data_IF_780934700810
#
_entry.id   IF_780934700810
#
_cell.length_a   1.000
_cell.length_b   1.000
_cell.length_c   1.000
_cell.angle_alpha   90.00
_cell.angle_beta   90.00
_cell.angle_gamma   90.00
#
_symmetry.space_group_name_H-M   'P 1'
#
loop_
_entity.id
_entity.type
_entity.pdbx_description
1 polymer ?
#
# COMPACT_ATOMS: atom_id res chain seq x y z
N UNK A 1 25.28 1.75 2.43
CA UNK A 1 24.59 2.68 3.50
C UNK A 1 25.31 3.32 5.19
N UNK A 2 25.68 2.19 5.74
CA UNK A 2 26.33 2.68 6.58
C UNK A 2 27.56 3.80 6.62
N UNK A 3 29.03 3.15 5.32
CA UNK A 3 29.44 4.12 4.95
C UNK A 3 28.97 5.47 5.14
N UNK A 4 28.16 5.70 4.17
CA UNK A 4 27.30 7.03 3.58
C UNK A 4 26.79 8.05 4.79
N UNK A 5 26.49 7.10 5.91
CA UNK A 5 25.43 7.36 7.36
C UNK A 5 27.16 8.15 8.30
N UNK A 6 27.99 7.62 8.14
CA UNK A 6 29.35 7.95 8.65
C UNK A 6 29.89 8.81 8.41
N UNK A 7 30.03 9.51 6.68
CA UNK A 7 30.44 10.54 6.51
C UNK A 7 29.42 11.70 6.23
N UNK A 8 28.05 11.77 6.73
CA UNK A 8 27.13 12.56 6.27
C UNK A 8 26.67 12.77 7.57
N UNK A 9 26.67 12.41 8.52
CA UNK A 9 26.40 12.25 9.92
C UNK A 9 24.80 11.57 10.46
N UNK A 10 24.38 11.18 8.98
CA UNK A 10 23.04 10.64 9.14
C UNK A 10 22.93 9.60 9.71
N UNK A 11 22.16 9.42 11.14
CA UNK A 11 21.79 7.98 11.69
C UNK A 11 20.89 6.87 11.48
N UNK A 12 21.96 5.95 11.04
CA UNK A 12 20.84 4.58 10.00
C UNK A 12 20.23 3.95 11.21
N UNK A 13 19.53 2.72 10.93
CA UNK A 13 19.05 2.33 11.64
C UNK A 13 18.12 1.00 11.21
N UNK A 14 18.81 -0.29 10.96
CA UNK A 14 18.16 -1.39 10.42
C UNK A 14 17.07 -2.16 11.46
N UNK A 15 15.80 -1.97 10.78
CA UNK A 15 15.46 -2.77 11.67
C UNK A 15 14.69 -4.26 11.70
N UNK A 16 14.41 -4.84 12.40
CA UNK A 16 14.08 -6.22 13.06
C UNK A 16 15.02 -7.37 12.40
N UNK A 17 16.41 -6.78 13.29
CA UNK A 17 17.68 -7.58 12.10
C UNK A 17 17.43 -8.80 12.49
N UNK A 18 18.01 -9.75 11.44
CA UNK A 18 17.88 -11.55 11.95
C UNK A 18 18.98 -11.80 12.32
N UNK A 19 18.24 -12.33 13.41
CA UNK A 19 19.83 -13.29 14.43
C UNK A 19 19.87 -14.24 14.47
N UNK A 20 21.10 -14.93 15.07
CA UNK A 20 21.16 -16.57 15.01
C UNK A 20 20.36 -17.48 15.62
N UNK A 21 19.59 -16.72 16.67
CA UNK A 21 18.55 -17.26 17.13
C UNK A 21 16.95 -16.56 16.62
N UNK A 22 16.37 -17.44 15.82
CA UNK A 22 15.02 -17.49 15.49
C UNK A 22 13.94 -17.67 16.62
N UNK A 23 14.09 -16.14 16.88
CA UNK A 23 12.88 -15.36 17.76
C UNK A 23 11.61 -15.03 16.86
N UNK A 24 10.34 -15.73 17.01
CA UNK A 24 9.10 -15.24 16.51
C UNK A 24 8.78 -13.50 15.94
N UNK A 25 8.33 -13.71 14.77
CA UNK A 25 8.51 -12.40 14.07
C UNK A 25 9.58 -11.77 13.02
N UNK A 26 10.16 -13.05 12.43
CA UNK A 26 11.54 -12.99 10.91
C UNK A 26 10.81 -11.99 10.03
N UNK A 27 9.44 -12.90 9.84
CA UNK A 27 8.45 -12.37 8.78
C UNK A 27 7.93 -10.54 8.85
N UNK A 28 8.29 -9.81 9.98
CA UNK A 28 7.38 -8.25 10.39
C UNK A 28 8.43 -7.63 9.73
N UNK A 29 8.76 -7.19 8.62
CA UNK A 29 9.26 -6.30 8.00
C UNK A 29 8.56 -4.90 8.35
N UNK A 30 9.73 -3.44 8.02
CA UNK A 30 8.96 -2.21 8.02
C UNK A 30 9.25 -2.04 6.21
N UNK A 31 7.79 -1.99 5.41
CA UNK A 31 7.61 -1.73 4.30
C UNK A 31 6.97 -0.40 4.11
N UNK A 32 7.29 0.50 5.04
CA UNK A 32 6.87 1.86 5.17
C UNK A 32 7.72 2.69 4.17
N UNK A 33 7.29 3.37 3.47
CA UNK A 33 7.95 4.75 2.37
C UNK A 33 7.00 5.32 2.59
N UNK A 34 8.47 6.47 3.86
CA UNK A 34 7.34 7.83 4.43
C UNK A 34 8.57 8.88 4.65
N UNK A 35 8.67 9.63 4.19
CA UNK A 35 9.46 11.07 4.46
C UNK A 35 8.88 12.02 5.55
N UNK A 36 9.35 12.18 6.89
CA UNK A 36 9.01 13.94 7.63
C UNK A 36 10.01 14.48 7.10
N UNK A 37 9.58 15.68 7.53
CA UNK A 37 10.77 16.87 6.88
C UNK A 37 10.13 18.05 7.84
N UNK A 38 11.06 18.43 8.74
CA UNK A 38 10.88 19.05 10.19
C UNK A 38 9.40 19.08 11.00
N UNK A 39 9.37 17.89 10.72
CA UNK A 39 7.72 17.85 11.85
C UNK A 39 6.72 18.54 10.69
N UNK A 40 7.03 18.86 9.77
CA UNK A 40 6.29 19.82 8.96
C UNK A 40 5.30 19.21 7.95
N UNK A 41 6.39 18.89 6.84
CA UNK A 41 5.76 18.09 5.79
C UNK A 41 6.12 16.84 5.85
N UNK A 42 5.01 16.05 5.31
CA UNK A 42 4.77 14.35 5.54
C UNK A 42 4.97 13.99 4.00
N UNK A 43 5.84 12.78 3.49
CA UNK A 43 5.37 12.06 2.39
C UNK A 43 4.99 11.01 2.44
N UNK A 44 4.40 9.94 1.87
CA UNK A 44 4.04 8.57 2.40
C UNK A 44 3.71 8.15 0.81
N UNK A 45 4.10 7.12 -0.10
CA UNK A 45 3.52 6.48 -0.98
C UNK A 45 4.09 4.74 -1.32
N UNK A 46 4.30 4.27 -2.25
CA UNK A 46 4.48 3.03 -2.39
C UNK A 46 6.14 2.97 -3.22
N UNK A 47 6.41 4.25 -3.55
CA UNK A 47 8.20 4.39 -4.10
C UNK A 47 9.36 4.06 -2.91
N UNK A 48 9.97 2.94 -3.88
CA UNK A 48 11.15 3.21 -3.23
C UNK A 48 12.41 3.68 -3.79
N UNK A 49 13.77 3.37 -3.01
CA UNK A 49 15.39 3.62 -3.77
C UNK A 49 15.30 2.35 -4.83
N UNK A 50 15.43 2.70 -6.38
CA UNK A 50 16.14 1.84 -6.76
C UNK A 50 15.98 2.04 -8.24
N UNK A 51 16.35 1.25 -9.20
CA UNK A 51 16.42 2.29 -10.45
C UNK A 51 15.43 2.08 -11.54
N UNK A 52 14.65 1.36 -11.09
CA UNK A 52 13.31 1.01 -11.75
C UNK A 52 12.36 2.18 -11.29
N UNK A 53 12.35 2.60 -10.14
CA UNK A 53 11.65 3.80 -10.25
C UNK A 53 12.35 5.00 -11.15
N UNK A 54 13.34 5.17 -11.33
CA UNK A 54 14.06 6.16 -12.46
C UNK A 54 14.23 5.89 -13.45
N UNK A 55 13.32 5.30 -14.05
CA UNK A 55 13.25 4.47 -15.30
C UNK A 55 14.53 3.88 -16.11
N UNK A 56 15.47 3.61 -15.54
CA UNK A 56 17.08 3.00 -15.98
C UNK A 56 16.78 1.50 -16.21
N UNK A 57 15.60 1.12 -15.16
CA UNK A 57 15.68 -0.49 -15.46
C UNK A 57 14.08 -0.96 -16.00
N UNK A 58 13.80 -1.12 -17.59
CA UNK A 58 13.03 -1.11 -17.59
C UNK A 58 12.44 -2.86 -17.90
N UNK A 59 13.02 -3.65 -17.36
CA UNK A 59 12.39 -5.29 -17.53
C UNK A 59 11.08 -5.02 -17.28
N UNK A 60 10.50 -4.65 -16.25
CA UNK A 60 8.70 -4.30 -16.65
C UNK A 60 8.41 -3.47 -17.20
N UNK A 61 8.58 -2.50 -18.21
CA UNK A 61 8.35 -2.09 -18.93
C UNK A 61 8.32 -0.83 -17.93
N UNK A 62 7.32 0.32 -18.19
CA UNK A 62 7.37 1.76 -17.53
C UNK A 62 6.72 1.62 -15.86
N UNK A 63 7.40 1.43 -15.31
CA UNK A 63 7.41 1.37 -13.58
C UNK A 63 6.46 2.58 -12.91
N UNK A 64 5.23 2.34 -12.52
CA UNK A 64 4.21 3.55 -12.34
C UNK A 64 3.72 3.14 -10.46
N UNK A 65 4.83 4.05 -10.15
CA UNK A 65 4.01 4.24 -8.59
C UNK A 65 3.54 5.35 -8.39
N UNK A 66 2.83 5.94 -7.16
CA UNK A 66 2.12 6.79 -6.70
C UNK A 66 2.35 7.50 -4.98
N UNK A 67 2.46 8.43 -4.90
CA UNK A 67 2.69 8.66 -3.26
C UNK A 67 1.62 9.96 -3.12
N UNK A 68 1.32 10.36 -2.01
CA UNK A 68 0.76 11.88 -1.71
C UNK A 68 1.58 12.73 -0.65
N UNK A 69 1.85 13.89 -0.59
CA UNK A 69 2.44 14.89 0.48
C UNK A 69 1.57 15.55 0.95
N UNK A 70 1.67 15.87 2.17
CA UNK A 70 0.83 16.73 3.07
C UNK A 70 1.61 17.99 4.12
N UNK A 71 0.65 18.42 4.73
CA UNK A 71 1.15 19.50 5.89
C UNK A 71 0.55 19.38 7.01
N UNK A 72 0.98 20.14 8.19
CA UNK A 72 0.16 20.01 9.42
C UNK A 72 -0.09 18.98 10.22
N UNK A 73 -1.14 18.69 11.15
CA UNK A 73 -1.51 17.74 12.76
C UNK A 73 -0.91 16.50 11.66
N UNK A 74 -1.81 16.33 10.65
CA UNK A 74 -1.78 14.24 10.04
C UNK A 74 -0.02 13.69 10.12
N UNK A 75 0.93 15.06 9.60
CA UNK A 75 2.24 14.30 9.81
C UNK A 75 2.52 13.80 11.08
N UNK A 76 2.01 13.91 12.19
CA UNK A 76 2.57 13.97 13.67
C UNK A 76 2.47 12.15 13.34
N UNK A 77 1.61 11.87 13.05
CA UNK A 77 1.01 10.27 12.77
C UNK A 77 2.55 9.30 12.04
N UNK A 78 2.88 10.07 10.57
CA UNK A 78 3.91 9.83 10.27
C UNK A 78 5.10 9.98 11.14
N UNK A 79 5.50 10.89 11.92
CA UNK A 79 6.56 11.20 12.79
C UNK A 79 6.32 10.08 13.76
N UNK A 80 5.58 9.84 14.46
CA UNK A 80 5.11 8.62 15.43
C UNK A 80 5.70 7.08 15.08
N UNK A 81 5.34 6.57 13.72
CA UNK A 81 5.31 5.71 12.95
C UNK A 81 6.52 5.35 12.60
N UNK A 82 6.92 6.02 12.60
CA UNK A 82 8.74 6.61 12.39
C UNK A 82 9.31 6.37 13.50
N UNK A 83 9.24 6.96 14.49
CA UNK A 83 9.90 6.50 15.89
C UNK A 83 9.55 4.82 16.30
N UNK A 84 8.32 4.80 15.98
CA UNK A 84 7.77 3.29 16.29
C UNK A 84 8.98 2.29 15.77
N UNK A 85 9.19 2.41 14.29
CA UNK A 85 10.24 1.40 14.26
C UNK A 85 10.94 1.66 14.36
N UNK A 86 11.78 2.83 14.29
CA UNK A 86 13.25 3.75 14.76
C UNK A 86 13.90 2.77 16.37
N UNK A 87 13.16 2.64 17.05
CA UNK A 87 13.40 2.17 18.15
C UNK A 87 12.35 0.44 18.66
N UNK A 88 11.86 -0.01 17.75
CA UNK A 88 11.84 -1.22 17.48
C UNK A 88 12.73 -2.32 18.12
N UNK A 89 12.61 -2.93 19.38
CA UNK A 89 13.66 -3.59 20.17
C UNK A 89 14.36 -2.84 21.05
N UNK A 90 14.33 -1.78 20.96
CA UNK A 90 15.44 -0.88 21.83
C UNK A 90 14.24 -0.67 23.18
N UNK A 91 15.35 -0.53 24.52
CA UNK A 91 14.93 -0.50 25.71
C UNK A 91 14.58 0.73 26.04
N UNK A 92 15.69 1.71 25.90
CA UNK A 92 15.72 3.31 25.23
C UNK A 92 15.12 4.26 24.50
N UNK A 93 14.06 4.94 24.17
CA UNK A 93 13.12 5.07 23.37
C UNK A 93 13.82 6.58 23.64
N UNK A 94 13.31 7.29 21.73
CA UNK A 94 13.33 8.18 21.35
C UNK A 94 13.09 9.67 21.52
N UNK A 95 12.72 10.70 21.96
CA UNK A 95 12.01 11.79 22.45
C UNK A 95 11.19 12.62 21.16
N UNK A 96 10.21 12.22 20.73
CA UNK A 96 10.03 12.05 19.33
C UNK A 96 9.20 13.52 19.46
N UNK A 97 9.41 14.34 20.89
CA UNK A 97 8.10 14.74 20.64
C UNK A 97 7.93 16.36 20.26
N UNK A 98 9.48 16.92 20.15
CA UNK A 98 10.14 17.61 19.55
C UNK A 98 10.20 17.78 18.19
N UNK A 99 9.08 16.66 17.50
CA UNK A 99 9.32 16.78 15.94
C UNK A 99 7.63 16.82 15.44
N UNK A 100 7.20 16.99 17.12
CA UNK A 100 5.73 17.16 16.23
C UNK A 100 4.68 18.56 15.63
N UNK A 101 4.37 18.40 15.08
CA UNK A 101 3.83 19.45 14.48
C UNK A 101 2.44 20.24 15.21
N UNK A 102 3.12 21.58 15.69
CA UNK A 102 2.25 22.07 16.76
C UNK A 102 0.95 23.49 16.17
N UNK A 103 1.28 23.10 14.78
CA UNK A 103 0.22 24.47 13.87
C UNK A 103 -0.69 24.05 14.03
N UNK A 104 -1.61 25.03 13.42
CA UNK A 104 -3.69 24.89 13.85
C UNK A 104 -4.09 24.29 12.79
N UNK A 105 -4.75 23.51 12.37
CA UNK A 105 -5.73 22.63 11.51
C UNK A 105 -5.33 23.80 10.39
N UNK A 106 -5.23 23.69 9.11
CA UNK A 106 -5.76 24.91 8.02
C UNK A 106 -6.89 24.70 7.79
N UNK A 107 -7.73 25.96 7.14
CA UNK A 107 -8.89 25.86 7.09
C UNK A 107 -9.83 25.50 5.89
N UNK A 108 -9.03 25.19 4.76
CA UNK A 108 -9.17 24.29 3.84
C UNK A 108 -8.69 23.28 3.21
N UNK A 109 -7.97 22.49 3.87
CA UNK A 109 -7.28 21.40 3.81
C UNK A 109 -8.20 20.39 3.64
N UNK A 110 -9.52 19.95 3.94
CA UNK A 110 -10.19 19.04 3.62
C UNK A 110 -9.60 17.95 5.02
N UNK A 111 -10.52 16.78 5.43
CA UNK A 111 -10.22 15.67 5.95
C UNK A 111 -9.01 14.86 6.05
N UNK A 112 -7.75 14.54 6.04
CA UNK A 112 -6.50 13.87 6.00
C UNK A 112 -6.51 13.08 7.45
N UNK A 113 -5.83 12.04 7.13
CA UNK A 113 -5.73 11.41 8.68
C UNK A 113 -4.96 10.15 7.91
N UNK A 114 -3.26 10.39 8.70
CA UNK A 114 -2.51 9.33 8.53
C UNK A 114 -2.64 7.64 9.27
N UNK A 115 -2.58 6.66 8.92
CA UNK A 115 -2.65 5.54 9.66
C UNK A 115 -1.26 5.25 9.50
N UNK A 116 -0.70 3.93 10.67
CA UNK A 116 0.11 2.90 10.48
C UNK A 116 -0.45 1.80 11.10
N UNK A 117 -0.39 1.00 10.02
CA UNK A 117 -0.47 -0.96 10.33
C UNK A 117 0.62 -1.13 10.64
N UNK A 118 0.68 -2.41 11.46
CA UNK A 118 1.87 -2.75 12.25
C UNK A 118 1.15 -4.38 12.27
N UNK A 119 2.11 -5.57 12.52
CA UNK A 119 1.67 -7.02 12.87
C UNK A 119 1.08 -7.10 14.54
N UNK A 120 0.20 -7.25 14.28
CA UNK A 120 -0.90 -7.42 15.29
C UNK A 120 -1.60 -8.61 15.52
N UNK A 121 -1.55 -9.46 16.91
CA UNK A 121 -2.69 -10.51 16.62
C UNK A 121 -4.19 -10.30 16.58
N UNK A 122 -4.39 -11.03 15.60
CA UNK A 122 -6.43 -10.70 15.50
C UNK A 122 -6.38 -9.84 14.14
N UNK A 123 -6.23 -8.47 14.62
CA UNK A 123 -6.95 -7.34 13.77
C UNK A 123 -5.86 -6.68 12.44
N UNK A 124 -6.33 -6.79 11.50
CA UNK A 124 -4.89 -5.94 10.66
C UNK A 124 -5.90 -4.45 10.72
N UNK A 125 -5.37 -3.57 10.95
CA UNK A 125 -5.51 -2.25 10.55
C UNK A 125 -5.66 -1.76 9.39
N UNK A 126 -4.83 -1.98 8.25
CA UNK A 126 -4.54 -2.30 6.74
C UNK A 126 -6.11 -2.60 6.07
N UNK A 127 -6.10 -4.05 6.78
CA UNK A 127 -7.37 -4.80 5.96
C UNK A 127 -8.73 -4.46 6.20
N UNK A 128 -8.77 -3.50 8.02
CA UNK A 128 -9.92 -3.06 8.40
C UNK A 128 -10.20 -1.64 7.47
N UNK A 129 -9.35 -0.71 6.90
CA UNK A 129 -9.35 0.58 6.20
C UNK A 129 -10.09 0.11 5.13
N UNK A 130 -9.37 -1.15 4.48
CA UNK A 130 -9.64 -1.62 2.61
C UNK A 130 -11.41 -2.40 3.03
N UNK A 131 -11.98 -3.03 4.18
CA UNK A 131 -13.32 -3.53 4.37
C UNK A 131 -13.85 -1.99 4.85
N UNK A 132 -13.63 -1.44 5.85
CA UNK A 132 -14.78 -0.20 5.66
C UNK A 132 -14.72 0.80 4.50
N UNK A 133 -13.87 1.45 3.57
CA UNK A 133 -14.47 1.89 2.62
C UNK A 133 -14.70 1.00 1.41
N UNK A 134 -14.67 -0.23 1.16
CA UNK A 134 -15.31 -1.15 0.27
C UNK A 134 -16.79 -1.57 0.93
N UNK A 135 -17.19 -1.08 1.78
CA UNK A 135 -18.22 -1.93 2.45
C UNK A 135 -19.41 -0.83 2.93
N UNK A 136 -18.71 0.66 2.98
CA UNK A 136 -19.64 1.70 2.69
C UNK A 136 -19.37 2.54 1.13
N UNK A 137 -19.08 2.13 0.16
CA UNK A 137 -19.42 2.99 -0.99
C UNK A 137 -20.58 2.18 -1.68
N UNK A 138 -20.49 3.40 -2.53
CA UNK A 138 -22.24 3.67 -2.98
C UNK A 138 -22.04 3.66 -4.36
N UNK A 139 -21.00 3.91 -5.26
CA UNK A 139 -20.73 3.93 -6.66
C UNK A 139 -19.68 3.65 -7.10
N UNK A 140 -18.82 3.54 -6.59
CA UNK A 140 -17.50 3.13 -7.20
C UNK A 140 -16.77 2.66 -5.84
N UNK A 141 -15.12 2.17 -6.48
CA UNK A 141 -14.28 1.75 -5.76
C UNK A 141 -13.49 1.33 -7.23
N UNK A 142 -12.33 1.90 -7.18
CA UNK A 142 -10.68 2.38 -8.23
C UNK A 142 -9.54 1.93 -7.02
N UNK A 143 -8.80 1.00 -7.11
CA UNK A 143 -8.11 0.06 -6.76
C UNK A 143 -6.81 -0.29 -7.37
N UNK A 144 -5.42 0.54 -7.19
CA UNK A 144 -4.34 -0.32 -8.02
C UNK A 144 -3.78 -1.06 -6.74
N UNK A 145 -3.10 -2.17 -7.21
CA UNK A 145 -2.37 -2.81 -6.45
C UNK A 145 -0.94 -3.82 -7.51
N UNK A 146 0.13 -4.21 -6.94
CA UNK A 146 1.43 -4.90 -7.53
C UNK A 146 1.13 -6.17 -7.69
N UNK A 147 0.16 -6.30 -6.22
CA UNK A 147 0.20 -7.98 -6.21
C UNK A 147 -1.61 -8.17 -5.44
N UNK A 148 -2.39 -8.77 -6.30
CA UNK A 148 -3.73 -8.89 -5.84
C UNK A 148 -3.96 -10.18 -5.27
N UNK A 149 -3.79 -10.31 -3.69
CA UNK A 149 -3.28 -11.67 -2.88
C UNK A 149 -4.64 -11.24 -1.62
N UNK A 150 -5.68 -10.24 -1.32
CA UNK A 150 -6.19 -10.11 -0.25
C UNK A 150 -6.25 -11.08 0.49
N UNK A 151 -6.91 -10.94 1.78
CA UNK A 151 -7.47 -11.99 2.59
C UNK A 151 -8.69 -12.19 2.27
N UNK A 152 -9.81 -13.64 2.71
CA UNK A 152 -10.88 -14.01 2.40
C UNK A 152 -11.98 -12.52 2.94
N UNK A 153 -11.84 -11.89 4.18
CA UNK A 153 -12.49 -10.68 4.65
C UNK A 153 -12.85 -9.51 3.24
N UNK A 154 -11.23 -9.39 2.61
CA UNK A 154 -11.37 -7.78 1.81
C UNK A 154 -11.33 -8.55 0.41
N UNK A 155 -11.22 -9.75 0.23
CA UNK A 155 -11.98 -10.54 -1.20
C UNK A 155 -14.07 -10.62 -1.36
N UNK A 156 -14.28 -10.85 0.00
CA UNK A 156 -15.70 -10.88 0.15
C UNK A 156 -16.44 -9.23 0.10
N UNK A 157 -15.66 -8.42 0.95
CA UNK A 157 -15.83 -7.11 0.88
C UNK A 157 -15.90 -6.41 -0.71
N UNK A 158 -14.59 -6.66 -1.58
CA UNK A 158 -15.10 -6.46 -3.03
C UNK A 158 -15.93 -6.94 -3.55
N UNK A 159 -16.17 -8.07 -3.54
CA UNK A 159 -16.87 -8.99 -4.37
C UNK A 159 -18.90 -8.92 -4.01
N UNK A 160 -18.88 -8.67 -2.61
CA UNK A 160 -20.41 -7.43 -2.07
C UNK A 160 -20.72 -6.62 -2.69
N UNK A 161 -19.49 -5.66 -2.45
CA UNK A 161 -20.04 -4.61 -3.41
C UNK A 161 -20.44 -4.18 -4.41
N UNK A 162 -19.63 -5.39 -5.60
CA UNK A 162 -20.04 -5.38 -6.82
C UNK A 162 -21.95 -5.73 -6.71
N UNK A 163 -21.61 -6.99 -5.88
CA UNK A 163 -23.22 -7.52 -6.05
C UNK A 163 -24.32 -6.64 -5.49
N UNK A 164 -23.53 -5.56 -4.97
CA UNK A 164 -24.97 -4.06 -4.64
C UNK A 164 -24.55 -3.37 -5.59
N UNK A 165 -24.36 -3.16 -6.57
CA UNK A 165 -23.86 -2.65 -8.09
C UNK A 165 -23.46 -1.11 -8.00
N UNK A 166 -22.09 -1.48 -7.45
CA UNK A 166 -20.97 -0.63 -7.24
C UNK A 166 -19.97 -0.59 -8.71
N UNK A 167 -19.85 -0.17 -8.77
CA UNK A 167 -18.24 -0.40 -9.96
C UNK A 167 -17.09 -0.79 -9.21
N UNK A 168 -16.66 -1.51 -9.05
CA UNK A 168 -15.46 -2.19 -8.32
C UNK A 168 -13.79 -2.54 -9.46
N UNK A 169 -13.44 -1.51 -9.50
CA UNK A 169 -12.35 -2.22 -10.35
C UNK A 169 -11.01 -1.95 -9.59
N UNK A 170 -10.05 -3.48 -10.24
CA UNK A 170 -8.89 -3.43 -9.68
C UNK A 170 -8.25 -3.52 -10.87
N UNK A 171 -6.85 -2.59 -10.59
CA UNK A 171 -5.51 -2.28 -11.95
C UNK A 171 -4.19 -3.09 -10.88
N UNK A 172 -4.14 -4.32 -11.92
CA UNK A 172 -2.92 -5.11 -11.66
C UNK A 172 -1.57 -4.76 -12.77
N UNK A 173 -0.45 -5.56 -12.38
CA UNK A 173 0.80 -5.08 -13.38
C UNK A 173 -0.12 -5.74 -14.78
N UNK A 174 0.91 -4.90 -15.76
CA UNK A 174 0.67 -5.88 -17.12
C UNK A 174 1.32 -6.87 -17.38
N UNK A 175 3.20 -6.32 -17.19
CA UNK A 175 3.79 -7.16 -16.97
C UNK A 175 4.68 -7.44 -15.52
N UNK A 176 4.89 -8.12 -15.08
CA UNK A 176 5.13 -9.21 -13.96
C UNK A 176 6.57 -8.88 -13.42
N UNK A 177 6.92 -8.30 -12.57
CA UNK A 177 8.10 -8.42 -11.40
C UNK A 177 8.52 -9.90 -11.03
N UNK A 178 7.72 -10.73 -11.05
CA UNK A 178 7.67 -11.83 -9.93
C UNK A 178 6.93 -12.83 -10.59
N UNK A 179 7.23 -13.58 -11.83
CA UNK A 179 6.09 -14.82 -12.30
C UNK A 179 5.46 -15.52 -11.51
N UNK A 180 5.81 -15.95 -10.49
CA UNK A 180 5.20 -17.03 -9.57
C UNK A 180 4.12 -16.02 -8.65
N UNK A 181 4.21 -14.97 -8.30
CA UNK A 181 3.31 -13.79 -7.32
C UNK A 181 2.12 -13.64 -8.25
N UNK A 182 2.47 -13.34 -9.52
CA UNK A 182 1.97 -12.87 -10.13
C UNK A 182 0.80 -13.72 -10.94
N UNK A 183 1.33 -15.01 -10.91
CA UNK A 183 0.08 -16.15 -11.44
C UNK A 183 -0.92 -16.52 -9.90
N UNK A 184 -0.44 -15.99 -8.71
CA UNK A 184 -1.67 -16.19 -7.99
C UNK A 184 -2.15 -15.16 -8.00
N UNK A 185 -1.96 -13.95 -8.42
CA UNK A 185 -2.73 -12.67 -8.76
C UNK A 185 -3.96 -13.17 -9.65
N UNK A 186 -3.45 -13.45 -10.75
CA UNK A 186 -4.38 -13.73 -12.09
C UNK A 186 -5.30 -14.55 -11.15
N UNK A 187 -4.90 -15.80 -10.88
CA UNK A 187 -6.10 -16.71 -9.93
C UNK A 187 -7.09 -16.47 -9.16
N UNK A 188 -6.75 -14.74 -8.04
CA UNK A 188 -7.10 -14.45 -7.38
C UNK A 188 -8.60 -13.42 -8.17
N UNK A 189 -8.06 -12.69 -9.16
CA UNK A 189 -8.15 -11.95 -10.82
C UNK A 189 -9.61 -12.60 -10.98
N UNK A 190 -9.05 -13.69 -11.61
CA UNK A 190 -10.05 -14.77 -11.84
C UNK A 190 -11.35 -14.98 -11.42
N UNK A 191 -11.00 -15.48 -10.15
CA UNK A 191 -12.29 -15.13 -8.54
C UNK A 191 -13.04 -14.21 -8.67
N UNK A 192 -12.32 -13.41 -8.28
CA UNK A 192 -12.59 -11.58 -8.23
C UNK A 192 -14.14 -11.33 -9.23
N UNK A 193 -13.52 -11.46 -11.04
CA UNK A 193 -14.22 -11.26 -11.64
C UNK A 193 -15.41 -11.77 -11.93
N UNK A 194 -14.99 -13.21 -11.92
CA UNK A 194 -16.65 -13.98 -11.79
C UNK A 194 -17.53 -13.72 -10.36
N UNK A 195 -17.64 -13.18 -9.70
CA UNK A 195 -18.08 -11.68 -8.84
C UNK A 195 -18.55 -10.63 -9.05
N UNK A 196 -18.21 -10.37 -10.53
CA UNK A 196 -18.50 -8.73 -10.29
C UNK A 196 -17.53 -7.67 -10.50
N UNK A 197 -16.42 -7.83 -10.10
CA UNK A 197 -15.24 -7.15 -9.90
C UNK A 197 -14.62 -6.85 -11.22
N UNK A 198 -14.43 -5.74 -11.56
CA UNK A 198 -13.56 -5.42 -12.97
C UNK A 198 -12.27 -5.60 -12.55
N UNK A 199 -11.63 -6.38 -13.48
CA UNK A 199 -10.00 -6.75 -13.36
C UNK A 199 -9.53 -5.94 -14.64
N UNK A 200 -7.84 -5.14 -14.08
CA UNK A 200 -8.07 -4.28 -15.82
C UNK A 200 -5.81 -4.36 -14.88
N UNK A 201 -5.61 -4.36 -16.29
CA UNK A 201 -4.08 -4.05 -16.87
C UNK A 201 -3.37 -2.84 -16.68
N UNK A 202 -2.47 -2.66 -16.08
CA UNK A 202 -1.74 -1.46 -16.88
C UNK A 202 -1.36 -1.66 -17.83
N UNK A 203 -1.19 -1.32 -18.60
CA UNK A 203 -0.58 -1.76 -20.43
C UNK A 203 0.79 -1.23 -20.17
N UNK A 204 1.27 -0.50 -19.77
CA UNK A 204 2.70 0.08 -20.05
C UNK A 204 3.90 -0.45 -19.15
N UNK A 205 3.42 -1.40 -18.35
CA UNK A 205 4.26 -2.16 -17.54
C UNK A 205 4.01 -2.29 -16.11
N UNK A 206 4.98 -2.33 -14.99
CA UNK A 206 4.57 -2.37 -13.86
C UNK A 206 3.91 -1.75 -12.96
N UNK A 207 2.56 -1.56 -12.55
CA UNK A 207 1.99 -0.69 -11.26
C UNK A 207 2.60 -0.96 -10.28
N UNK A 208 3.13 -0.08 -9.28
CA UNK A 208 3.58 -0.76 -7.87
C UNK A 208 2.81 0.67 -6.98
N UNK A 209 1.82 1.22 -7.57
CA UNK A 209 1.32 2.19 -6.83
C UNK A 209 -0.10 1.57 -5.94
N UNK A 210 -0.12 1.76 -4.77
CA UNK A 210 -1.42 1.28 -3.55
C UNK A 210 -2.45 2.21 -3.12
N UNK A 211 -2.98 2.84 -4.55
CA UNK A 211 -3.82 3.78 -3.95
C UNK A 211 -5.47 3.86 -4.29
N UNK A 212 -6.16 4.09 -3.66
CA UNK A 212 -7.46 3.65 -3.45
C UNK A 212 -8.30 4.63 -3.73
N UNK A 213 -9.05 4.71 -4.83
CA UNK A 213 -10.81 6.28 -4.62
C UNK A 213 -11.72 5.31 -4.93
N UNK A 214 -12.98 5.75 -3.79
CA UNK A 214 -13.78 5.26 -3.67
C UNK A 214 -14.84 6.98 -3.65
N UNK A 215 -16.19 6.19 -4.41
CA UNK A 215 -17.09 7.23 -4.61
C UNK A 215 -16.92 8.97 -5.32
N UNK A 216 -15.34 8.56 -5.86
CA UNK A 216 -14.94 9.79 -6.47
C UNK A 216 -14.89 11.03 -4.98
N UNK A 217 -15.17 10.80 -3.85
CA UNK A 217 -14.90 11.36 -2.65
C UNK A 217 -13.89 11.50 -1.93
N UNK A 218 -13.63 9.66 -1.80
CA UNK A 218 -12.13 9.40 -0.86
C UNK A 218 -11.28 8.86 -1.13
N UNK A 219 -10.37 8.89 -0.96
CA UNK A 219 -8.68 7.86 -1.16
C UNK A 219 -7.78 7.79 -0.24
N UNK A 220 -7.69 6.64 -0.56
CA UNK A 220 -6.21 6.35 0.16
C UNK A 220 -4.70 6.29 -0.58
N UNK A 221 -3.46 6.87 -0.27
CA UNK A 221 -2.48 6.08 -0.54
C UNK A 221 -1.59 5.93 0.50
N UNK A 222 -0.89 5.01 0.06
CA UNK A 222 0.16 4.19 1.07
C UNK A 222 1.43 3.47 0.45
N UNK A 223 1.80 2.63 1.67
CA UNK A 223 3.05 1.48 0.86
C UNK A 223 2.20 0.08 0.87
N UNK A 224 1.08 0.03 1.77
CA UNK A 224 0.73 -1.54 1.75
C UNK A 224 0.07 -2.10 0.15
N UNK A 225 0.53 -2.83 0.12
CA UNK A 225 -0.19 -3.92 -1.11
C UNK A 225 -1.60 -4.72 -0.82
N UNK A 226 -2.43 -4.68 -1.94
CA UNK A 226 -3.45 -5.45 -1.48
C UNK A 226 -3.13 -7.20 -1.30
N UNK A 227 -2.17 -7.57 -0.65
CA UNK A 227 -1.90 -8.50 0.29
C UNK A 227 -1.84 -9.60 1.48
N UNK A 228 -1.76 -10.26 1.88
CA UNK A 228 -1.33 -11.16 3.01
C UNK A 228 -0.29 -10.59 3.58
N UNK A 229 0.85 -10.43 3.09
CA UNK A 229 1.73 -9.94 3.64
C UNK A 229 2.09 -8.22 4.18
N UNK A 230 1.31 -7.34 3.52
CA UNK A 230 0.98 -6.06 3.94
C UNK A 230 0.32 -6.20 4.96
N UNK A 231 -0.99 -7.08 5.00
CA UNK A 231 -2.11 -6.76 5.92
C UNK A 231 -1.34 -7.22 6.95
N UNK A 232 -0.70 -8.31 7.09
CA UNK A 232 -0.61 -9.04 8.54
C UNK A 232 0.64 -9.17 8.84
N UNK A 233 1.93 -9.00 8.46
CA UNK A 233 3.31 -9.25 8.10
C UNK A 233 4.37 -8.13 8.60
N UNK A 234 3.96 -7.02 7.54
CA UNK A 234 4.48 -5.95 7.56
C UNK A 234 3.91 -4.58 8.76
N UNK A 235 4.67 -3.48 8.56
CA UNK A 235 5.03 -2.26 9.31
C UNK A 235 4.54 -1.74 7.82
N UNK A 236 3.17 -0.48 7.54
CA UNK A 236 2.86 -0.07 6.17
C UNK A 236 2.46 0.87 7.10
N UNK A 237 2.44 2.28 5.90
CA UNK A 237 1.72 3.42 6.70
C UNK A 237 1.01 3.79 5.13
N UNK A 238 -0.27 4.44 5.57
CA UNK A 238 -0.91 5.39 4.38
C UNK A 238 -1.98 6.45 4.70
N UNK A 239 -1.99 7.17 3.93
CA UNK A 239 -2.81 8.58 4.07
C UNK A 239 -4.11 7.85 4.12
N UNK A 240 -5.71 8.78 4.66
CA UNK A 240 -6.73 8.38 4.25
C UNK A 240 -6.85 10.23 4.02
N UNK A 241 -8.28 10.78 2.75
CA UNK A 241 -8.10 12.00 2.57
C UNK A 241 -10.14 12.09 2.09
N UNK A 242 -10.40 12.65 2.72
CA UNK A 242 -11.92 13.25 2.24
C UNK A 242 -11.96 14.22 1.62
N UNK A 243 -11.48 14.42 0.42
CA UNK A 243 -11.63 15.07 -0.73
C UNK A 243 -12.04 14.87 -2.24
N UNK A 244 -13.09 15.35 -2.57
CA UNK A 244 -13.68 15.14 -4.08
C UNK A 244 -12.56 15.42 -4.81
N UNK A 245 -11.66 16.67 -4.84
CA UNK A 245 -11.01 16.80 -5.78
C UNK A 245 -9.46 15.95 -5.93
N UNK A 246 -9.20 15.47 -4.81
CA UNK A 246 -7.75 14.35 -4.49
C UNK A 246 -8.64 13.12 -4.98
N UNK A 247 -9.73 12.59 -4.68
CA UNK A 247 -10.29 11.37 -4.78
C UNK A 247 -10.47 11.00 -6.30
N UNK A 248 -10.89 12.21 -7.11
CA UNK A 248 -10.86 12.11 -8.47
C UNK A 248 -9.64 12.30 -9.46
N UNK A 249 -8.68 12.92 -8.66
CA UNK A 249 -7.28 12.68 -9.00
C UNK A 249 -6.66 11.07 -9.23
N UNK A 250 -6.94 10.86 -7.59
CA UNK A 250 -6.03 9.45 -7.45
C UNK A 250 -6.57 8.82 -8.59
N UNK A 251 -8.45 8.58 -8.75
CA UNK A 251 -9.24 7.65 -9.71
C UNK A 251 -8.31 7.46 -11.30
N UNK A 252 -8.75 9.04 -11.35
CA UNK A 252 -8.16 9.17 -12.43
C UNK A 252 -6.53 8.75 -13.18
N UNK A 253 -5.37 8.79 -12.11
CA UNK A 253 -4.10 8.38 -12.38
C UNK A 253 -3.84 6.61 -12.08
N UNK A 254 -4.83 6.15 -11.19
CA UNK A 254 -5.13 4.69 -11.38
C UNK A 254 -5.43 3.94 -12.71
N UNK A 255 -6.38 4.76 -13.37
CA UNK A 255 -7.17 4.18 -14.53
C UNK A 255 -5.94 4.61 -15.55
N UNK A 256 -5.54 5.78 -15.46
CA UNK A 256 -5.16 6.00 -16.73
C UNK A 256 -3.87 4.87 -17.24
N UNK A 257 -3.79 4.31 -18.55
CA UNK A 257 -3.02 3.53 -19.57
C UNK A 257 -3.87 1.97 -18.85
N UNK A 258 -4.88 1.80 -17.87
CA UNK A 258 -5.37 0.96 -17.61
C UNK A 258 -6.50 0.21 -19.22
N UNK A 259 -6.88 -0.90 -18.97
CA UNK A 259 -7.29 -1.89 -20.32
C UNK A 259 -8.59 -2.92 -19.31
N UNK A 260 -8.81 -3.70 -19.88
CA UNK A 260 -9.62 -4.93 -19.46
C UNK A 260 -8.75 -5.89 -19.39
N UNK A 261 -8.82 -6.37 -18.38
CA UNK A 261 -8.39 -8.20 -18.24
C UNK A 261 -8.68 -8.93 -19.13
N UNK A 262 -8.31 -9.18 -20.09
CA UNK A 262 -8.55 -10.50 -21.44
C UNK A 262 -7.62 -11.85 -20.65
N UNK A 263 -9.20 -12.93 -20.67
CA UNK A 263 -8.54 -14.18 -19.72
C UNK A 263 -7.67 -15.06 -20.80
N UNK A 264 -6.32 -14.79 -20.74
CA UNK A 264 -5.28 -16.05 -20.90
C UNK A 264 -5.69 -17.55 -19.72
N UNK A 265 -6.48 -18.32 -20.02
CA UNK A 265 -6.25 -19.64 -18.89
C UNK A 265 -5.46 -19.31 -17.98
N UNK A 266 -5.47 -19.11 -16.85
CA UNK A 266 -4.35 -19.34 -15.68
C UNK A 266 -4.21 -20.83 -15.71
N UNK A 267 -3.20 -20.92 -15.73
CA UNK A 267 -2.82 -22.49 -16.05
C UNK A 267 -2.49 -23.12 -14.40
N UNK A 268 -3.14 -24.35 -14.33
CA UNK A 268 -3.56 -25.07 -12.76
C UNK A 268 -2.12 -24.37 -11.55
N UNK A 269 -0.78 -24.26 -12.60
CA UNK A 269 -0.12 -23.57 -11.25
C UNK A 269 -0.29 -22.97 -10.72
N UNK A 270 -1.31 -21.33 -11.18
CA UNK A 270 -1.66 -20.55 -10.42
C UNK A 270 -2.52 -21.45 -8.95
N UNK A 271 -3.54 -21.96 -9.29
CA UNK A 271 -4.46 -22.27 -8.34
C UNK A 271 -3.56 -23.50 -7.05
N UNK A 272 -2.64 -24.10 -7.51
CA UNK A 272 -1.48 -25.25 -6.37
C UNK A 272 -0.66 -23.59 -5.58
N UNK A 273 -0.49 -22.51 -6.30
CA UNK A 273 0.61 -21.63 -5.52
C UNK A 273 -0.12 -21.00 -4.41
N UNK A 274 -1.43 -21.04 -4.54
CA UNK A 274 -2.27 -20.54 -3.42
C UNK A 274 -2.15 -20.68 -1.96
N UNK A 275 -1.78 -21.91 -1.77
CA UNK A 275 -1.64 -22.53 -0.51
C UNK A 275 -0.41 -21.49 0.13
N UNK A 276 0.05 -21.39 -0.61
CA UNK A 276 1.51 -20.25 0.24
C UNK A 276 1.40 -18.79 0.18
N UNK A 277 0.02 -18.54 -0.32
CA UNK A 277 -0.71 -17.08 -0.30
C UNK A 277 -0.23 -16.14 0.98
N UNK A 278 0.11 -16.72 2.11
CA UNK A 278 0.48 -16.09 3.24
C UNK A 278 1.81 -15.82 3.32
N UNK A 279 2.99 -16.79 2.18
CA UNK A 279 4.72 -16.56 2.67
C UNK A 279 4.30 -15.80 1.36
N UNK A 280 3.41 -15.07 0.67
CA UNK A 280 4.04 -14.39 -0.60
C UNK A 280 3.75 -12.82 -0.32
#
# INVERSE_FOLDING_TARGET
IKAFAAETGVTCRCFNKIGLFFKGGVNNRNHSKSAVIDGVKGYVGGVNVGDEYFGEDLRCGIWKDGGMSYEGRAVNALTEGFFTAYDFGRRKKERYERYLNRAKPAADGGELRTFVSAPTRGVSRLAEVYKTLVYNAKKSVVISTPYLIPDDGVSSALAAAAARGVEVSVVIPGIPDKKTVYAVTLSVAEKLKKRGVNVLKYKKGFIHAKNTAVDGRYAVCGSGNLDYRSMYLHFETGVFVKSAKLAKTVERDILKDAAPYEEKAAGVKGKLLKVFAPMM
#
